data_IF_086367986670
#
_entry.id   IF_086367986670
#
_cell.length_a   1.000
_cell.length_b   1.000
_cell.length_c   1.000
_cell.angle_alpha   90.00
_cell.angle_beta   90.00
_cell.angle_gamma   90.00
#
_symmetry.space_group_name_H-M   'P 1'
#
loop_
_entity.id
_entity.type
_entity.pdbx_description
1 polymer ?
#
# COMPACT_ATOMS: atom_id res chain seq x y z
N UNK A 1 -11.46 61.77 2.43
CA UNK A 1 -11.91 60.89 1.23
C UNK A 1 -11.61 62.02 -0.28
N UNK A 2 -11.65 61.58 -1.71
CA UNK A 2 -11.95 60.08 -1.89
C UNK A 2 -10.00 59.54 -2.38
N UNK A 3 -10.07 58.32 -2.52
CA UNK A 3 -10.56 56.68 -3.20
C UNK A 3 -9.88 56.65 -4.72
N UNK A 4 -9.10 55.86 -5.26
CA UNK A 4 -8.98 55.25 -6.12
C UNK A 4 -8.20 55.57 -7.26
N UNK A 5 -7.35 54.80 -7.49
CA UNK A 5 -6.89 53.94 -8.64
C UNK A 5 -6.02 53.24 -8.98
N UNK A 6 -5.28 52.75 -8.29
CA UNK A 6 -4.26 51.37 -8.62
C UNK A 6 -4.48 50.10 -8.42
N UNK A 7 -5.52 49.30 -8.61
CA UNK A 7 -5.80 48.06 -8.63
C UNK A 7 -5.24 47.18 -9.93
N UNK A 8 -4.41 46.10 -9.62
CA UNK A 8 -4.60 44.78 -10.16
C UNK A 8 -3.71 44.44 -11.13
N UNK A 9 -2.43 43.88 -11.47
CA UNK A 9 -2.46 42.71 -12.75
C UNK A 9 -1.22 41.67 -11.59
N UNK A 10 -1.96 40.56 -10.98
CA UNK A 10 -1.92 39.66 -10.20
C UNK A 10 -2.37 38.64 -11.36
N UNK A 11 -1.06 38.01 -11.89
CA UNK A 11 -1.27 36.81 -12.91
C UNK A 11 -1.64 35.82 -12.13
N UNK A 12 -3.32 35.62 -12.29
CA UNK A 12 -4.08 34.43 -12.03
C UNK A 12 -3.53 32.72 -11.81
N UNK A 13 -3.18 32.74 -10.91
CA UNK A 13 -2.95 31.15 -10.83
C UNK A 13 -3.84 30.41 -11.94
N UNK A 14 -3.40 29.07 -12.04
CA UNK A 14 -4.51 27.83 -12.54
C UNK A 14 -5.33 27.57 -11.78
N UNK A 15 -7.16 28.10 -11.66
CA UNK A 15 -8.25 27.31 -11.39
C UNK A 15 -7.77 26.22 -10.81
N UNK A 16 -7.63 25.70 -8.92
CA UNK A 16 -7.71 24.86 -8.56
C UNK A 16 -8.77 23.79 -8.78
N UNK A 17 -9.04 22.42 -9.68
CA UNK A 17 -9.61 22.05 -10.19
C UNK A 17 -10.45 21.34 -8.74
N UNK A 18 -11.36 21.51 -8.03
CA UNK A 18 -11.86 20.38 -6.94
C UNK A 18 -11.92 19.02 -7.44
N UNK A 19 -11.61 18.80 -7.00
CA UNK A 19 -11.95 17.33 -7.09
C UNK A 19 -12.85 16.69 -6.24
N UNK A 20 -13.87 15.97 -7.12
CA UNK A 20 -15.13 15.79 -6.00
C UNK A 20 -15.32 15.01 -4.48
N UNK A 21 -15.68 15.08 -3.80
CA UNK A 21 -15.81 14.31 -2.67
C UNK A 21 -15.92 12.58 -2.49
N UNK A 22 -14.83 12.34 -2.54
CA UNK A 22 -14.48 10.74 -2.44
C UNK A 22 -15.83 9.88 -1.48
N UNK A 23 -16.51 9.17 -2.21
CA UNK A 23 -17.28 8.42 -1.24
C UNK A 23 -16.26 7.07 -0.61
N UNK A 24 -16.18 7.84 0.75
CA UNK A 24 -14.74 6.21 1.82
C UNK A 24 -15.47 6.15 2.46
N UNK A 25 -16.14 4.56 2.54
CA UNK A 25 -16.22 4.19 3.27
C UNK A 25 -15.20 3.48 3.83
N UNK A 26 -14.69 2.26 4.63
CA UNK A 26 -13.75 1.48 4.54
C UNK A 26 -13.77 0.26 3.55
N UNK A 27 -12.81 0.69 2.39
CA UNK A 27 -12.92 -0.55 1.39
C UNK A 27 -12.35 -1.43 1.98
N UNK A 28 -12.34 -2.99 1.32
CA UNK A 28 -11.73 -3.81 1.69
C UNK A 28 -10.00 -3.93 1.30
N UNK A 29 -8.69 -4.26 1.94
CA UNK A 29 -7.73 -3.97 1.39
C UNK A 29 -6.87 -5.25 1.30
N UNK A 30 -6.63 -5.86 0.35
CA UNK A 30 -5.58 -7.22 0.44
C UNK A 30 -4.18 -6.43 -0.48
N UNK A 31 -3.22 -6.98 -0.15
CA UNK A 31 -1.72 -7.01 -0.30
C UNK A 31 -1.26 -7.94 -1.01
N UNK A 32 -0.50 -8.12 -2.00
CA UNK A 32 0.06 -9.02 -2.38
C UNK A 32 1.77 -8.38 -2.09
N UNK A 33 2.34 -9.77 -1.89
CA UNK A 33 4.07 -9.07 -1.90
C UNK A 33 4.72 -10.30 -1.78
N UNK A 34 6.08 -10.31 -2.38
CA UNK A 34 6.67 -10.94 -1.93
C UNK A 34 7.58 -10.72 -0.90
N UNK A 35 6.89 -10.46 0.09
CA UNK A 35 7.65 -10.01 1.22
C UNK A 35 6.24 -10.36 2.50
N UNK A 36 6.31 -11.70 3.17
CA UNK A 36 5.91 -11.71 4.77
C UNK A 36 6.97 -11.09 5.16
N UNK A 37 6.84 -9.86 5.74
CA UNK A 37 7.70 -8.73 6.53
C UNK A 37 8.75 -9.16 7.86
N UNK A 38 9.74 -9.25 8.02
CA UNK A 38 10.35 -9.71 9.22
C UNK A 38 9.94 -9.55 10.31
N UNK A 39 9.47 -11.07 10.79
CA UNK A 39 8.54 -11.26 11.83
C UNK A 39 7.98 -12.41 12.23
N UNK A 40 7.78 -13.36 10.85
CA UNK A 40 7.67 -14.44 10.42
C UNK A 40 8.15 -15.41 11.34
N UNK A 41 8.16 -16.55 12.14
CA UNK A 41 9.16 -17.26 12.76
C UNK A 41 8.79 -18.38 11.26
N UNK A 42 10.01 -19.10 11.15
CA UNK A 42 9.78 -19.95 10.02
C UNK A 42 9.06 -21.34 10.32
N UNK A 43 8.23 -21.69 9.87
CA UNK A 43 7.37 -23.05 9.75
C UNK A 43 8.09 -24.00 8.58
N UNK A 44 9.07 -24.81 9.24
CA UNK A 44 9.67 -26.01 8.84
C UNK A 44 8.84 -27.04 9.52
N UNK A 45 8.44 -28.30 8.18
CA UNK A 45 7.78 -29.48 8.95
C UNK A 45 8.84 -30.21 7.98
N UNK A 46 9.81 -31.04 8.14
CA UNK A 46 10.43 -32.25 7.54
C UNK A 46 10.13 -32.85 6.86
N UNK A 47 10.37 -33.67 5.80
CA UNK A 47 10.34 -35.40 5.17
C UNK A 47 9.85 -35.38 3.61
N UNK A 48 10.78 -35.97 3.56
CA UNK A 48 10.92 -36.72 2.14
C UNK A 48 11.39 -36.65 1.44
N UNK A 49 12.15 -37.39 0.64
CA UNK A 49 13.42 -37.29 -0.56
C UNK A 49 12.63 -37.82 -1.92
N UNK A 50 12.54 -36.95 -3.01
CA UNK A 50 12.47 -37.27 -4.55
C UNK A 50 12.65 -36.21 -5.67
N UNK A 51 13.38 -36.10 -6.40
CA UNK A 51 13.74 -35.27 -7.48
C UNK A 51 12.81 -35.07 -8.33
N UNK A 52 12.61 -33.30 -8.78
CA UNK A 52 11.53 -32.99 -9.32
C UNK A 52 9.88 -32.35 -8.76
N UNK A 53 10.48 -32.37 -7.24
CA UNK A 53 9.05 -31.83 -6.39
C UNK A 53 9.79 -30.48 -6.01
N UNK A 54 8.49 -29.45 -5.96
CA UNK A 54 8.51 -28.34 -5.17
C UNK A 54 9.42 -28.51 -4.03
N UNK A 55 10.50 -27.58 -3.86
CA UNK A 55 11.26 -27.60 -2.61
C UNK A 55 11.07 -28.55 -1.43
N UNK A 56 11.42 -29.21 -0.77
CA UNK A 56 11.66 -30.23 0.30
C UNK A 56 11.18 -29.37 1.59
N UNK A 57 11.35 -27.69 1.56
CA UNK A 57 11.31 -26.62 2.53
C UNK A 57 9.94 -26.39 2.97
N UNK A 58 8.91 -26.58 2.05
CA UNK A 58 7.70 -25.97 2.35
C UNK A 58 7.15 -24.76 1.69
N UNK A 59 6.34 -23.87 2.49
CA UNK A 59 6.60 -22.20 2.13
C UNK A 59 7.49 -21.45 2.97
N UNK A 60 8.65 -20.92 2.24
CA UNK A 60 9.75 -19.86 2.85
C UNK A 60 8.54 -18.76 3.08
N UNK A 61 9.04 -18.45 4.15
CA UNK A 61 9.29 -17.17 4.50
C UNK A 61 10.12 -16.05 3.96
N UNK A 62 9.46 -14.79 3.16
CA UNK A 62 10.19 -13.62 2.81
C UNK A 62 11.34 -13.19 2.87
N UNK A 63 11.64 -13.20 4.07
CA UNK A 63 12.67 -12.72 5.04
C UNK A 63 13.98 -13.22 5.15
N UNK A 64 13.62 -14.73 4.38
CA UNK A 64 14.85 -15.79 3.79
C UNK A 64 15.43 -15.72 2.94
N UNK A 65 14.40 -14.80 1.30
CA UNK A 65 15.20 -15.07 0.12
C UNK A 65 15.12 -13.17 -0.51
N UNK A 66 14.32 -12.47 -0.04
CA UNK A 66 14.25 -10.61 -0.29
C UNK A 66 15.07 -10.52 -0.21
N UNK A 67 15.80 -10.29 0.45
CA UNK A 67 17.61 -9.52 0.71
C UNK A 67 18.41 -9.87 -0.55
N UNK A 68 18.52 -10.87 -0.85
CA UNK A 68 19.11 -11.63 -1.69
C UNK A 68 18.22 -11.17 -3.43
N UNK A 69 16.64 -11.64 -3.66
CA UNK A 69 16.31 -11.47 -4.84
C UNK A 69 16.16 -9.98 -4.98
N UNK A 70 16.09 -8.65 -4.20
CA UNK A 70 16.47 -7.56 -4.70
C UNK A 70 17.11 -6.26 -5.42
N UNK A 71 18.80 -7.37 -4.48
CA UNK A 71 20.05 -7.16 -5.44
C UNK A 71 20.35 -7.99 -6.75
N UNK A 72 19.16 -9.29 -6.96
CA UNK A 72 19.74 -10.28 -8.58
C UNK A 72 18.83 -9.23 -9.57
N UNK A 73 19.83 -10.00 -10.73
CA UNK A 73 19.18 -9.87 -12.28
C UNK A 73 17.66 -10.00 -12.45
N UNK A 74 16.82 -10.39 -11.80
CA UNK A 74 15.69 -11.12 -11.67
C UNK A 74 14.62 -10.18 -11.55
N UNK A 75 15.06 -10.05 -10.35
CA UNK A 75 13.91 -8.67 -9.23
C UNK A 75 13.16 -7.72 -10.16
N UNK A 76 13.15 -6.93 -11.27
CA UNK A 76 12.42 -6.46 -11.84
C UNK A 76 11.51 -7.49 -12.72
N UNK A 77 12.03 -8.97 -13.40
CA UNK A 77 10.46 -9.87 -13.82
C UNK A 77 10.32 -10.47 -12.32
N UNK A 78 10.38 -10.72 -11.77
CA UNK A 78 9.66 -11.22 -10.43
C UNK A 78 8.88 -10.39 -10.03
N UNK A 79 9.15 -8.86 -10.26
CA UNK A 79 8.10 -7.38 -9.76
C UNK A 79 7.68 -7.17 -10.66
N UNK A 80 7.49 -7.53 -12.00
CA UNK A 80 6.35 -7.72 -13.09
C UNK A 80 5.62 -8.70 -13.05
N UNK A 81 6.33 -10.27 -12.76
CA UNK A 81 5.03 -11.26 -12.45
C UNK A 81 3.87 -11.19 -11.12
N UNK A 82 4.69 -10.28 -10.31
CA UNK A 82 3.96 -10.44 -8.96
C UNK A 82 2.86 -9.15 -8.97
N UNK A 83 2.93 -8.16 -10.02
CA UNK A 83 2.42 -6.96 -10.75
C UNK A 83 1.37 -7.86 -11.14
N UNK A 84 1.61 -8.34 -12.23
CA UNK A 84 0.66 -8.82 -13.00
C UNK A 84 -0.71 -10.07 -12.50
N UNK A 85 -0.09 -11.13 -11.31
CA UNK A 85 -0.67 -11.67 -10.42
C UNK A 85 -1.20 -11.10 -9.54
N UNK A 86 -1.18 -9.75 -9.56
CA UNK A 86 -1.94 -9.18 -8.78
C UNK A 86 -2.86 -8.18 -9.04
N UNK A 87 -2.81 -7.90 -10.07
CA UNK A 87 -3.92 -7.12 -10.96
C UNK A 87 -5.00 -8.28 -11.69
N UNK A 88 -4.35 -9.24 -12.09
CA UNK A 88 -5.27 -10.44 -12.28
C UNK A 88 -6.23 -10.70 -11.32
N UNK A 89 -5.69 -10.91 -10.37
CA UNK A 89 -6.19 -11.13 -9.11
C UNK A 89 -7.81 -10.62 -8.55
N UNK A 90 -7.46 -9.07 -8.78
CA UNK A 90 -8.16 -8.07 -8.26
C UNK A 90 -8.97 -7.86 -9.32
N UNK A 91 -8.75 -7.76 -10.34
CA UNK A 91 -9.74 -7.71 -12.00
C UNK A 91 -10.71 -8.87 -11.55
N UNK A 92 -10.59 -9.97 -11.23
CA UNK A 92 -10.90 -10.66 -11.56
C UNK A 92 -12.19 -10.90 -10.17
N UNK A 93 -11.56 -9.61 -9.33
CA UNK A 93 -12.22 -9.51 -7.76
C UNK A 93 -13.57 -8.45 -7.95
N UNK A 94 -13.14 -7.80 -8.90
CA UNK A 94 -13.58 -6.58 -9.52
C UNK A 94 -14.96 -6.79 -10.22
N UNK A 95 -14.08 -7.33 -10.86
CA UNK A 95 -15.78 -8.41 -12.23
C UNK A 95 -16.65 -8.90 -11.45
N UNK A 96 -16.36 -9.54 -10.40
CA UNK A 96 -17.41 -10.25 -9.76
C UNK A 96 -17.81 -9.64 -8.77
N UNK A 97 -17.59 -8.12 -8.40
CA UNK A 97 -18.62 -7.58 -7.85
C UNK A 97 -18.05 -7.18 -6.65
N UNK A 98 -16.97 -7.91 -6.23
CA UNK A 98 -16.24 -7.50 -5.10
C UNK A 98 -14.83 -6.77 -4.96
N UNK A 99 -14.77 -5.55 -5.54
CA UNK A 99 -13.61 -5.09 -5.70
C UNK A 99 -13.04 -4.18 -4.68
N UNK A 100 -11.32 -4.68 -4.43
CA UNK A 100 -10.71 -4.89 -3.27
C UNK A 100 -9.39 -3.89 -4.01
N UNK A 101 -9.06 -3.01 -2.96
CA UNK A 101 -7.99 -2.46 -3.27
C UNK A 101 -6.86 -3.25 -3.18
N UNK A 102 -5.30 -3.39 -4.17
CA UNK A 102 -4.69 -4.52 -4.09
C UNK A 102 -2.71 -3.52 -4.21
N UNK A 103 -2.59 -3.70 -2.78
CA UNK A 103 -0.99 -3.06 -2.31
C UNK A 103 -0.47 -4.22 -2.89
N UNK A 104 0.79 -3.78 -3.84
CA UNK A 104 1.85 -4.40 -4.23
C UNK A 104 3.63 -3.73 -3.89
N UNK A 105 3.95 -4.47 -3.01
CA UNK A 105 5.25 -3.62 -2.62
C UNK A 105 6.65 -3.77 -4.06
N UNK A 106 7.20 -2.29 -4.33
CA UNK A 106 8.04 -2.56 -5.19
C UNK A 106 9.38 -2.70 -5.53
N UNK A 107 10.47 -3.39 -6.03
CA UNK A 107 11.81 -3.04 -6.06
C UNK A 107 12.26 -2.20 -6.31
N UNK A 108 13.39 -1.43 -5.49
CA UNK A 108 14.08 -0.11 -5.97
C UNK A 108 14.57 -0.36 -8.00
N UNK A 109 14.74 -1.61 -8.52
CA UNK A 109 15.36 -2.16 -9.52
C UNK A 109 13.78 -1.14 -10.41
N UNK A 110 13.28 -1.59 -10.13
CA UNK A 110 11.61 -1.76 -11.11
C UNK A 110 11.67 0.08 -11.63
N UNK A 111 11.83 0.42 -10.15
CA UNK A 111 11.39 2.02 -10.33
C UNK A 111 12.70 2.57 -11.37
N UNK A 112 14.09 2.17 -11.27
CA UNK A 112 14.77 2.21 -12.98
C UNK A 112 14.45 2.20 -13.98
N UNK A 113 13.59 1.21 -14.34
CA UNK A 113 13.42 0.73 -15.65
C UNK A 113 12.38 1.46 -16.42
N UNK A 114 13.02 1.33 -17.37
CA UNK A 114 12.05 2.47 -18.25
C UNK A 114 10.97 2.06 -18.58
N UNK A 115 10.87 0.33 -18.41
CA UNK A 115 9.19 0.07 -18.79
C UNK A 115 8.28 0.11 -18.12
N UNK A 116 8.51 0.72 -16.67
CA UNK A 116 8.12 -0.15 -15.54
C UNK A 116 6.44 1.14 -15.68
N UNK A 117 6.43 2.12 -16.14
CA UNK A 117 4.92 2.50 -16.65
C UNK A 117 4.52 2.03 -17.19
N UNK A 118 4.65 1.64 -18.24
CA UNK A 118 4.14 0.62 -19.16
C UNK A 118 3.89 -0.71 -18.97
N UNK A 119 4.45 -1.39 -18.21
CA UNK A 119 4.40 -2.52 -17.04
C UNK A 119 3.00 -2.87 -16.23
N UNK A 120 3.27 -1.18 -15.73
CA UNK A 120 1.69 -1.50 -14.72
C UNK A 120 0.88 -0.40 -15.29
N UNK A 121 1.02 -0.46 -16.78
CA UNK A 121 -0.90 0.24 -17.18
C UNK A 121 -1.33 -1.24 -18.17
N UNK A 122 -0.09 -1.62 -18.62
CA UNK A 122 -0.43 -3.06 -19.27
C UNK A 122 -1.06 -3.80 -18.01
N UNK A 123 -0.80 -4.25 -17.24
CA UNK A 123 -1.35 -5.18 -16.52
C UNK A 123 -2.64 -4.81 -15.85
N UNK A 124 -3.29 -3.36 -15.70
CA UNK A 124 -4.12 -2.91 -15.42
C UNK A 124 -4.65 -2.81 -16.48
N UNK A 125 -4.75 -2.99 -17.53
CA UNK A 125 -5.37 -2.72 -18.62
C UNK A 125 -6.24 -4.31 -19.70
N UNK A 126 -4.57 -5.12 -19.21
CA UNK A 126 -5.09 -6.54 -19.77
C UNK A 126 -5.68 -7.56 -18.81
N UNK A 127 -5.85 -6.92 -17.35
CA UNK A 127 -6.63 -7.20 -16.53
C UNK A 127 -8.24 -7.09 -15.77
N UNK A 128 -8.13 -5.72 -16.43
CA UNK A 128 -9.13 -4.63 -16.28
C UNK A 128 -9.88 -4.56 -15.11
N UNK A 129 -8.41 -4.36 -14.06
CA UNK A 129 -8.37 -3.33 -13.26
C UNK A 129 -8.65 -1.80 -13.25
N UNK A 130 -9.67 -1.39 -12.65
CA UNK A 130 -9.75 -0.05 -12.53
C UNK A 130 -8.07 0.45 -11.66
N UNK A 131 -7.35 1.33 -12.10
CA UNK A 131 -6.52 2.40 -11.65
C UNK A 131 -6.50 2.28 -9.91
N UNK A 132 -7.48 2.91 -9.93
CA UNK A 132 -7.81 3.52 -8.25
C UNK A 132 -7.57 2.40 -7.05
N UNK A 133 -8.08 1.08 -7.32
CA UNK A 133 -7.86 -0.23 -7.20
C UNK A 133 -6.47 -0.85 -7.12
N UNK A 134 -5.10 -0.39 -7.94
CA UNK A 134 -4.03 -0.57 -6.97
C UNK A 134 -3.24 0.42 -6.48
N UNK A 135 -2.91 0.06 -5.78
CA UNK A 135 -1.90 0.56 -4.75
C UNK A 135 -0.35 0.47 -4.94
N UNK A 136 0.57 0.85 -5.38
CA UNK A 136 1.62 0.42 -5.25
C UNK A 136 2.60 1.04 -4.20
N UNK A 137 3.13 0.53 -3.30
CA UNK A 137 4.03 0.27 -1.96
C UNK A 137 5.40 0.52 -2.24
N UNK A 138 6.08 2.13 -1.75
CA UNK A 138 8.01 2.17 -1.45
C UNK A 138 7.97 2.15 -0.59
N UNK A 139 9.07 1.76 0.26
CA UNK A 139 10.14 1.65 1.41
C UNK A 139 11.00 2.96 0.83
N UNK A 140 11.49 3.39 2.17
CA UNK A 140 12.46 4.21 2.15
C UNK A 140 13.58 4.05 1.27
N UNK A 141 14.13 2.29 1.20
CA UNK A 141 15.12 1.99 0.87
C UNK A 141 15.07 1.47 -0.97
N UNK A 142 13.48 1.39 -1.38
CA UNK A 142 13.24 1.34 -2.45
C UNK A 142 13.51 2.91 -2.99
N UNK A 143 13.53 4.12 -3.12
CA UNK A 143 13.46 5.37 -3.46
C UNK A 143 15.31 5.97 -2.60
N UNK A 144 15.71 5.40 -1.92
CA UNK A 144 17.32 6.41 -1.39
C UNK A 144 18.00 5.19 -2.77
N UNK A 145 18.96 6.57 -3.66
CA UNK A 145 19.67 6.32 -4.81
C UNK A 145 18.71 6.36 -6.05
N UNK A 146 17.77 6.97 -5.51
CA UNK A 146 16.77 6.91 -6.94
C UNK A 146 16.68 8.60 -7.62
N UNK A 147 17.02 9.13 -8.57
CA UNK A 147 17.54 10.41 -8.94
C UNK A 147 16.11 10.93 -9.21
N UNK A 148 15.58 12.91 -9.37
CA UNK A 148 14.71 13.48 -9.50
C UNK A 148 14.10 12.66 -10.46
N UNK A 149 14.58 12.13 -11.87
CA UNK A 149 14.09 11.53 -12.35
C UNK A 149 13.44 10.05 -12.77
N UNK A 150 13.35 9.13 -11.59
CA UNK A 150 12.98 8.42 -11.08
C UNK A 150 11.28 8.53 -10.48
N UNK A 151 11.35 9.37 -10.22
CA UNK A 151 9.68 10.54 -9.84
C UNK A 151 9.02 10.44 -11.09
N UNK A 152 9.34 10.45 -12.17
CA UNK A 152 8.02 10.71 -13.56
C UNK A 152 7.43 9.27 -13.74
N UNK A 153 8.13 8.44 -13.27
CA UNK A 153 7.01 6.87 -13.47
C UNK A 153 5.95 6.81 -12.56
N UNK A 154 6.56 7.28 -11.21
CA UNK A 154 5.21 7.04 -10.04
C UNK A 154 4.08 8.57 -10.22
N UNK A 155 4.67 10.13 -10.83
CA UNK A 155 3.83 10.70 -11.11
C UNK A 155 2.45 10.35 -11.78
N UNK A 156 2.97 9.89 -13.22
CA UNK A 156 2.18 9.36 -14.60
C UNK A 156 1.44 8.34 -13.78
N UNK A 157 1.60 7.44 -13.24
CA UNK A 157 0.87 6.66 -12.53
C UNK A 157 -0.04 6.84 -11.70
N UNK A 158 0.18 8.29 -11.07
CA UNK A 158 -0.61 8.35 -9.65
C UNK A 158 -1.85 9.40 -10.75
N UNK A 159 -0.87 10.08 -11.70
CA UNK A 159 -2.30 10.69 -12.32
C UNK A 159 -3.24 10.01 -13.33
N UNK A 160 -2.70 8.73 -13.37
CA UNK A 160 -3.32 7.65 -14.14
C UNK A 160 -4.45 6.99 -13.17
N UNK A 161 -4.71 7.74 -11.84
CA UNK A 161 -5.32 6.78 -10.53
C UNK A 161 -5.31 5.88 -9.76
N UNK A 162 -4.03 5.35 -10.28
CA UNK A 162 -3.06 4.21 -9.32
C UNK A 162 -2.34 5.15 -7.90
N UNK A 163 -2.69 4.26 -6.45
CA UNK A 163 -2.37 4.81 -5.77
C UNK A 163 -1.09 4.46 -5.29
N UNK A 164 0.12 5.77 -5.15
CA UNK A 164 1.29 5.62 -4.01
C UNK A 164 1.24 5.30 -3.02
N UNK A 165 1.74 4.18 -1.72
CA UNK A 165 1.68 4.31 -0.78
C UNK A 165 3.29 4.37 -0.21
N UNK A 166 3.60 5.08 1.04
CA UNK A 166 4.88 4.70 1.77
C UNK A 166 4.88 3.94 2.61
N UNK A 167 5.86 3.13 2.74
CA UNK A 167 5.68 2.05 3.99
C UNK A 167 6.53 2.03 4.56
N UNK A 168 6.39 1.25 5.93
CA UNK A 168 6.90 1.11 6.89
C UNK A 168 7.66 2.49 7.84
N UNK A 169 6.67 3.51 7.78
CA UNK A 169 6.94 5.17 7.56
C UNK A 169 7.10 5.35 9.71
N UNK A 170 8.28 5.89 10.12
CA UNK A 170 8.83 5.90 11.29
C UNK A 170 9.96 5.44 11.39
N UNK A 171 10.10 4.24 10.68
CA UNK A 171 11.72 3.31 11.62
C UNK A 171 12.78 3.44 10.95
N UNK A 172 12.97 4.31 10.59
CA UNK A 172 14.61 5.68 10.13
C UNK A 172 14.63 6.92 9.49
N UNK A 173 15.09 6.94 8.41
CA UNK A 173 15.77 8.17 7.87
C UNK A 173 14.87 8.46 7.04
N UNK A 174 13.56 8.02 7.13
CA UNK A 174 12.42 8.63 6.09
C UNK A 174 11.88 9.92 6.75
N UNK A 175 12.54 10.93 6.05
CA UNK A 175 12.69 12.51 5.92
C UNK A 175 10.91 12.85 5.84
N UNK A 176 10.60 13.90 6.42
CA UNK A 176 9.68 14.39 5.81
C UNK A 176 9.47 15.28 4.59
N UNK A 177 11.23 15.39 4.09
CA UNK A 177 11.46 16.19 2.53
C UNK A 177 10.95 14.91 1.80
N UNK A 178 10.85 13.71 1.88
CA UNK A 178 10.41 12.23 1.07
C UNK A 178 8.91 12.51 0.77
N UNK A 179 8.30 13.17 1.98
CA UNK A 179 6.61 13.11 1.93
C UNK A 179 6.34 14.10 0.92
N UNK A 180 6.78 15.16 0.63
CA UNK A 180 6.72 16.36 0.12
C UNK A 180 7.61 16.25 -1.78
N UNK A 181 8.06 15.45 -1.84
CA UNK A 181 8.81 14.84 -3.16
C UNK A 181 8.19 13.84 -3.74
N UNK A 182 7.45 12.50 -2.92
CA UNK A 182 6.84 11.79 -3.80
C UNK A 182 5.40 12.22 -4.33
N UNK A 183 5.02 11.07 -5.23
CA UNK A 183 3.72 11.57 -5.54
C UNK A 183 2.90 11.04 -4.55
N UNK A 184 2.22 11.04 -3.14
CA UNK A 184 1.73 9.79 -2.65
C UNK A 184 0.29 9.95 -2.40
N UNK A 185 -0.21 8.92 -2.21
CA UNK A 185 -1.55 8.97 -1.73
C UNK A 185 -1.93 8.60 -0.41
N UNK A 186 -1.31 7.80 0.54
CA UNK A 186 -1.14 6.94 1.57
C UNK A 186 0.40 6.84 2.21
N UNK A 187 0.17 6.46 3.09
CA UNK A 187 1.44 6.11 4.29
C UNK A 187 0.89 5.13 5.39
N UNK A 188 1.92 4.47 5.69
CA UNK A 188 1.58 3.76 6.35
C UNK A 188 2.36 3.31 7.96
N UNK A 189 2.05 3.51 8.68
CA UNK A 189 2.62 3.66 9.75
C UNK A 189 3.31 1.61 10.22
N UNK A 190 4.44 2.04 10.15
CA UNK A 190 5.30 0.78 10.89
C UNK A 190 4.38 -0.43 12.04
N UNK A 191 4.22 -1.33 12.21
CA UNK A 191 3.74 -2.25 13.15
C UNK A 191 4.37 -2.13 14.28
N UNK A 192 5.45 -1.73 14.06
CA UNK A 192 6.69 -1.69 15.40
C UNK A 192 5.93 -0.40 16.89
N UNK A 193 5.34 1.18 15.98
CA UNK A 193 4.85 1.32 16.71
C UNK A 193 3.38 1.22 17.40
N UNK A 194 2.82 0.06 16.32
CA UNK A 194 1.47 -0.03 16.37
C UNK A 194 1.02 -1.09 17.59
N UNK A 195 2.81 -2.46 17.60
CA UNK A 195 2.68 -3.46 18.63
C UNK A 195 2.16 -2.83 20.08
N UNK A 196 3.27 -1.94 20.76
CA UNK A 196 2.98 -1.55 21.55
C UNK A 196 2.52 -0.15 22.26
N UNK A 197 1.22 0.33 21.56
CA UNK A 197 0.66 1.81 21.62
C UNK A 197 -0.44 1.59 22.83
N UNK A 198 -0.52 0.27 23.39
CA UNK A 198 -1.34 0.53 24.01
C UNK A 198 -0.50 1.19 25.48
N UNK A 199 0.55 0.83 25.31
CA UNK A 199 1.57 0.66 26.89
C UNK A 199 2.87 1.71 26.83
N UNK A 200 3.11 1.75 25.53
CA UNK A 200 4.46 3.04 25.26
C UNK A 200 3.52 4.21 25.07
N UNK A 201 3.76 5.16 26.11
CA UNK A 201 3.16 6.47 25.42
C UNK A 201 3.92 7.15 24.36
N UNK A 202 5.10 6.92 23.81
CA UNK A 202 5.99 7.23 22.63
C UNK A 202 5.48 6.83 21.42
N UNK A 203 5.63 5.73 21.35
CA UNK A 203 4.90 5.13 20.42
C UNK A 203 3.52 5.49 19.58
N UNK A 204 2.73 5.82 20.82
CA UNK A 204 1.54 6.49 20.80
C UNK A 204 1.59 8.00 20.49
N UNK A 205 2.35 8.82 20.82
CA UNK A 205 2.41 10.02 20.27
C UNK A 205 3.51 10.06 19.13
N UNK A 206 4.05 8.80 18.57
CA UNK A 206 4.64 9.11 17.17
C UNK A 206 3.41 8.22 16.42
N UNK A 207 2.47 7.71 16.67
CA UNK A 207 1.29 7.33 15.67
C UNK A 207 0.31 8.61 15.67
N UNK A 208 0.19 9.36 16.87
CA UNK A 208 -0.25 10.55 16.59
C UNK A 208 0.01 11.75 15.39
N UNK A 209 1.47 11.91 15.90
CA UNK A 209 2.05 12.92 15.29
C UNK A 209 2.14 12.33 13.28
N UNK A 210 2.30 10.98 13.32
CA UNK A 210 2.03 10.83 11.56
C UNK A 210 0.52 11.13 11.29
N UNK A 211 -0.63 10.66 12.08
CA UNK A 211 -1.86 10.67 11.70
C UNK A 211 -2.33 12.63 11.01
N UNK A 212 -1.60 13.14 12.46
CA UNK A 212 -1.79 14.48 12.25
C UNK A 212 -1.20 14.90 10.44
N UNK A 213 0.13 14.56 10.29
CA UNK A 213 0.83 14.73 9.52
C UNK A 213 0.04 14.29 7.99
N UNK A 214 -0.61 12.73 8.19
CA UNK A 214 -1.33 12.69 6.95
C UNK A 214 -2.26 13.35 6.78
N UNK A 215 -3.39 13.64 7.91
CA UNK A 215 -4.29 14.96 7.57
C UNK A 215 -3.82 16.02 6.84
N UNK A 216 -2.43 16.93 7.62
CA UNK A 216 -1.97 17.62 6.88
C UNK A 216 -1.74 17.81 5.64
N UNK A 217 -1.14 16.56 5.07
CA UNK A 217 -0.34 16.43 3.74
C UNK A 217 -1.76 15.73 2.60
N UNK A 218 -2.95 15.74 3.23
CA UNK A 218 -3.88 15.28 2.44
C UNK A 218 -3.88 13.72 1.91
N UNK A 219 -3.06 13.29 3.11
CA UNK A 219 -2.29 11.33 2.42
C UNK A 219 -3.54 10.59 3.72
N UNK A 220 -3.82 9.68 2.95
CA UNK A 220 -4.34 8.55 3.87
C UNK A 220 -3.68 7.87 4.43
N UNK A 221 -3.94 7.51 5.78
CA UNK A 221 -2.80 7.09 7.19
C UNK A 221 -3.78 4.91 7.04
N UNK A 222 -2.68 4.57 7.06
CA UNK A 222 -3.01 2.73 7.14
C UNK A 222 -2.24 2.52 8.53
N UNK A 223 -2.52 2.04 9.85
CA UNK A 223 -1.86 1.39 10.39
C UNK A 223 -1.33 0.09 10.10
N UNK A 224 -0.42 -0.90 10.52
CA UNK A 224 0.21 -2.10 10.06
C UNK A 224 0.36 -2.88 11.23
N UNK A 225 0.13 -3.97 11.31
CA UNK A 225 0.64 -5.05 12.37
C UNK A 225 -0.89 -5.01 13.71
N UNK A 226 -2.04 -5.07 12.75
CA UNK A 226 -3.11 -4.99 13.97
C UNK A 226 -2.93 -6.26 14.54
N UNK A 227 -2.89 -6.58 15.75
CA UNK A 227 -3.60 -8.03 16.52
C UNK A 227 -4.35 -7.91 17.07
N UNK A 228 -4.83 -7.06 18.23
CA UNK A 228 -5.87 -7.03 19.01
C UNK A 228 -6.93 -5.89 19.25
N UNK A 229 -8.02 -5.94 19.37
CA UNK A 229 -9.62 -5.12 19.86
C UNK A 229 -8.96 -4.18 20.15
N UNK A 230 -8.11 -3.68 21.40
CA UNK A 230 -7.73 -2.87 22.39
C UNK A 230 -7.37 -1.43 21.21
N UNK A 231 -5.93 -2.01 20.49
CA UNK A 231 -5.27 -1.36 19.42
C UNK A 231 -6.32 -0.68 18.39
N UNK A 232 -7.04 -1.84 18.09
CA UNK A 232 -8.12 -0.99 17.08
C UNK A 232 -8.52 0.14 17.58
N UNK A 233 -9.03 -0.11 18.82
CA UNK A 233 -9.97 0.78 19.46
C UNK A 233 -9.58 2.04 20.02
N UNK A 234 -8.11 2.19 20.11
CA UNK A 234 -7.32 2.88 20.73
C UNK A 234 -7.20 3.65 19.15
N UNK A 235 -6.59 3.47 17.78
CA UNK A 235 -6.77 3.56 16.53
C UNK A 235 -8.35 4.26 16.28
N UNK A 236 -9.00 4.46 16.56
CA UNK A 236 -10.31 4.75 16.09
C UNK A 236 -10.55 5.99 17.12
N UNK A 237 -10.25 6.25 18.21
CA UNK A 237 -10.31 7.18 19.11
C UNK A 237 -9.23 8.39 18.31
N UNK A 238 -8.42 8.02 17.75
CA UNK A 238 -7.24 8.65 17.08
C UNK A 238 -7.57 9.02 15.72
N UNK A 239 -8.85 8.20 15.01
CA UNK A 239 -9.36 8.87 14.37
C UNK A 239 -8.46 8.24 12.85
N UNK A 240 -7.60 7.36 13.05
CA UNK A 240 -7.26 6.55 11.83
C UNK A 240 -8.61 5.49 11.58
N UNK A 241 -8.73 5.66 10.14
CA UNK A 241 -9.86 4.98 9.93
C UNK A 241 -9.38 3.60 8.62
N UNK A 242 -8.32 3.54 8.68
CA UNK A 242 -8.02 2.36 8.06
C UNK A 242 -6.76 1.60 8.97
N UNK A 243 -6.87 0.53 8.72
CA UNK A 243 -5.70 -0.81 9.46
C UNK A 243 -5.53 -2.14 9.05
N UNK A 244 -4.32 -2.30 8.94
CA UNK A 244 -4.16 -4.25 8.49
C UNK A 244 -3.22 -4.76 9.75
N UNK A 245 -3.86 -6.00 9.86
CA UNK A 245 -3.36 -7.22 10.40
C UNK A 245 -3.83 -8.24 10.96
N UNK A 246 -3.19 -9.11 11.24
CA UNK A 246 -4.18 -10.47 11.82
C UNK A 246 -4.75 -10.49 12.41
N UNK A 247 -5.54 -9.72 13.56
CA UNK A 247 -6.71 -9.14 13.91
C UNK A 247 -7.91 -9.22 12.76
N UNK A 248 -7.67 -8.82 11.78
CA UNK A 248 -8.37 -8.50 10.26
C UNK A 248 -8.23 -10.00 9.18
N UNK A 249 -7.16 -10.40 9.29
CA UNK A 249 -6.88 -11.61 8.23
C UNK A 249 -5.19 -11.69 8.01
N UNK A 250 -4.64 -13.25 8.36
CA UNK A 250 -3.47 -13.22 7.88
C UNK A 250 -3.15 -13.48 6.77
N UNK A 251 -1.99 -13.52 6.49
CA UNK A 251 -1.80 -14.20 4.76
C UNK A 251 -2.54 -15.61 4.57
N UNK A 252 -2.95 -15.34 3.40
CA UNK A 252 -3.68 -16.77 3.20
C UNK A 252 -3.92 -16.64 1.32
N UNK A 253 -3.71 -18.09 1.09
CA UNK A 253 -4.13 -18.34 -0.16
C UNK A 253 -4.97 -18.02 -0.80
N UNK A 254 -4.82 -16.99 -1.96
CA UNK A 254 -5.73 -16.71 -3.08
C UNK A 254 -7.39 -17.36 -3.03
N UNK A 255 -7.51 -18.44 -2.93
CA UNK A 255 -9.27 -19.03 -3.52
C UNK A 255 -9.93 -18.91 -1.75
N UNK A 256 -9.10 -18.85 -0.63
CA UNK A 256 -9.00 -18.83 0.89
C UNK A 256 -9.83 -16.93 1.28
N UNK A 257 -9.24 -16.43 0.36
CA UNK A 257 -9.15 -14.86 0.50
C UNK A 257 -10.39 -14.31 -0.75
N UNK A 258 -10.75 -14.99 -1.47
CA UNK A 258 -12.29 -14.93 -2.34
C UNK A 258 -13.09 -15.32 -1.38
N UNK A 259 -13.07 -17.12 -1.26
CA UNK A 259 -14.47 -17.00 -0.26
C UNK A 259 -14.42 -16.35 1.11
N UNK A 260 -13.46 -15.56 1.53
CA UNK A 260 -13.73 -14.38 2.96
C UNK A 260 -14.42 -12.84 2.09
N UNK A 261 -13.92 -12.90 1.50
CA UNK A 261 -14.27 -11.46 0.83
C UNK A 261 -16.22 -11.73 0.14
N UNK A 262 -16.26 -12.66 -0.37
CA UNK A 262 -17.44 -12.94 -0.35
C UNK A 262 -18.59 -13.20 0.36
N UNK A 263 -18.30 -13.75 1.15
CA UNK A 263 -18.97 -13.47 2.65
C UNK A 263 -19.36 -12.10 3.72
N UNK A 264 -18.22 -11.51 3.45
CA UNK A 264 -17.65 -10.18 4.31
C UNK A 264 -18.94 -9.35 3.27
N UNK A 265 -18.71 -9.12 1.76
CA UNK A 265 -19.46 -8.31 0.97
C UNK A 265 -20.67 -8.56 1.10
N UNK A 266 -21.48 -9.85 0.84
CA UNK A 266 -22.74 -10.09 1.19
C UNK A 266 -23.46 -9.75 2.24
N UNK A 267 -22.53 -9.88 3.12
CA UNK A 267 -23.17 -9.71 5.15
C UNK A 267 -23.45 -8.40 4.86
N UNK A 268 -22.24 -7.88 4.36
CA UNK A 268 -22.78 -6.17 4.38
C UNK A 268 -23.89 -5.87 3.87
N UNK A 269 -24.01 -6.72 2.23
CA UNK A 269 -25.13 -5.95 1.89
C UNK A 269 -26.62 -6.54 1.97
N UNK A 270 -26.71 -7.43 3.21
CA UNK A 270 -27.89 -7.84 3.63
C UNK A 270 -28.03 -6.93 5.05
N UNK A 271 -27.00 -5.91 5.31
CA UNK A 271 -27.18 -5.44 6.76
C UNK A 271 -27.77 -3.51 5.95
N UNK A 272 -27.23 -3.34 5.03
CA UNK A 272 -27.56 -2.13 4.70
C UNK A 272 -28.64 -2.06 4.52
N UNK A 273 -29.26 -0.25 4.99
CA UNK A 273 -30.71 -0.35 5.42
C UNK A 273 -31.12 0.30 3.87
N UNK A 274 -32.13 -0.21 3.58
CA UNK A 274 -33.15 0.49 2.14
C UNK A 274 -33.15 2.05 2.11
#
# INVERSE_FOLDING_TARGET
>A
MPLDAQRARRRAAPSCRRYPPRLHGPGIRASLSAAGRSGDRPYYRRGGSHPLAPSEKGLLSPAVFLPVLEISSIAVDVGRWILDTACAFAGELATSGYPVRMGVNLFAAQLRDQAFTADVLSALARNRLPAHLLELEITETTVLGVDADTLQPLQALRAGGVGIAFDDYGTGFASLSLLKKYPLTRLKIDREFVRDIEKDPDDAAIVEAVLAMGRSLRLEVIAEGMETQAQADILKQLRCSEAQGYLFGKPMPADEFRSRIARKLDARARVAPV
#
